data_IF_051622234870
#
_entry.id   IF_051622234870
#
_cell.length_a   1.000
_cell.length_b   1.000
_cell.length_c   1.000
_cell.angle_alpha   90.00
_cell.angle_beta   90.00
_cell.angle_gamma   90.00
#
_symmetry.space_group_name_H-M   'P 1'
#
loop_
_entity.id
_entity.type
_entity.pdbx_description
1 polymer ?
#
# COMPACT_ATOMS: atom_id res chain seq x y z
N UNK A 1 85.35 16.27 14.82
CA UNK A 1 83.55 15.99 14.41
C UNK A 1 83.71 17.02 13.55
N UNK A 2 83.44 15.94 12.46
CA UNK A 2 82.85 16.40 10.93
C UNK A 2 82.27 15.14 10.39
N UNK A 3 81.38 15.14 9.59
CA UNK A 3 80.60 14.41 9.23
C UNK A 3 80.89 14.23 7.10
N UNK A 4 81.26 13.30 7.03
CA UNK A 4 81.36 13.10 5.35
C UNK A 4 80.71 11.73 5.01
N UNK A 5 79.53 12.05 3.73
CA UNK A 5 78.40 11.41 3.04
C UNK A 5 79.22 10.09 2.92
N UNK A 6 78.01 8.60 2.49
CA UNK A 6 77.93 8.47 1.56
C UNK A 6 76.55 8.44 1.40
N UNK A 7 75.77 8.92 0.40
CA UNK A 7 74.41 8.69 -0.52
C UNK A 7 73.72 7.42 -0.33
N UNK A 8 72.72 7.26 0.03
CA UNK A 8 71.68 5.68 -0.16
C UNK A 8 71.46 5.54 -1.88
N UNK A 9 71.84 4.54 -2.00
CA UNK A 9 71.52 3.74 -3.01
C UNK A 9 69.99 4.26 -3.27
N UNK A 10 69.68 3.79 -4.88
CA UNK A 10 68.21 3.85 -5.30
C UNK A 10 67.76 2.06 -5.30
N UNK A 11 66.89 1.65 -5.04
CA UNK A 11 66.68 0.27 -5.11
C UNK A 11 66.27 -0.02 -6.65
N UNK A 12 66.74 -0.75 -6.99
CA UNK A 12 66.43 -1.66 -8.62
C UNK A 12 64.67 -1.88 -8.89
N UNK A 13 64.11 -1.58 -9.61
CA UNK A 13 62.70 -2.14 -10.26
C UNK A 13 62.55 -3.49 -10.07
N UNK A 14 61.75 -4.01 -8.91
CA UNK A 14 61.27 -5.39 -9.10
C UNK A 14 60.34 -5.55 -10.02
N UNK A 15 60.78 -6.52 -11.34
CA UNK A 15 60.03 -6.97 -12.15
C UNK A 15 58.79 -7.96 -11.37
N UNK A 16 57.50 -6.55 -11.47
CA UNK A 16 56.32 -7.44 -11.20
C UNK A 16 56.00 -8.79 -11.80
N UNK A 17 55.57 -10.27 -11.50
CA UNK A 17 55.19 -11.14 -12.05
C UNK A 17 53.64 -11.09 -11.86
N UNK A 18 53.18 -10.53 -12.88
CA UNK A 18 51.62 -10.47 -13.50
C UNK A 18 51.27 -11.94 -13.55
N UNK A 19 50.98 -12.62 -12.86
CA UNK A 19 50.58 -14.10 -12.48
C UNK A 19 48.75 -13.68 -12.77
N UNK A 20 48.63 -14.00 -14.06
CA UNK A 20 47.20 -14.79 -14.69
C UNK A 20 45.47 -14.27 -13.67
N UNK A 21 45.63 -13.64 -12.57
CA UNK A 21 44.43 -13.45 -12.08
C UNK A 21 43.63 -11.93 -12.57
N UNK A 22 44.10 -11.28 -13.46
CA UNK A 22 43.67 -10.12 -14.67
C UNK A 22 42.90 -11.10 -15.67
N UNK A 23 43.55 -11.83 -16.59
CA UNK A 23 43.05 -12.33 -17.86
C UNK A 23 41.58 -12.89 -17.56
N UNK A 24 41.93 -13.42 -16.36
CA UNK A 24 40.17 -14.35 -16.66
C UNK A 24 39.23 -13.42 -16.47
N UNK A 25 39.30 -12.42 -15.44
CA UNK A 25 38.11 -11.04 -14.96
C UNK A 25 38.09 -10.42 -16.33
N UNK A 26 39.10 -10.03 -17.43
CA UNK A 26 38.69 -9.64 -18.69
C UNK A 26 37.61 -10.58 -19.57
N UNK A 27 38.09 -11.78 -19.72
CA UNK A 27 37.62 -12.89 -20.29
C UNK A 27 35.96 -12.81 -19.86
N UNK A 28 35.81 -12.53 -18.77
CA UNK A 28 34.28 -12.87 -18.12
C UNK A 28 33.56 -11.59 -18.38
N UNK A 29 34.43 -10.32 -18.47
CA UNK A 29 33.35 -9.04 -18.80
C UNK A 29 33.36 -9.27 -19.82
N UNK A 30 34.39 -9.89 -20.76
CA UNK A 30 34.48 -9.21 -21.96
C UNK A 30 33.03 -10.47 -22.96
N UNK A 31 32.70 -11.03 -22.13
CA UNK A 31 31.49 -12.56 -22.93
C UNK A 31 30.22 -11.84 -22.37
N UNK A 32 30.49 -10.64 -21.16
CA UNK A 32 28.95 -10.04 -20.75
C UNK A 32 28.64 -8.71 -21.28
N UNK A 33 29.94 -8.36 -22.29
CA UNK A 33 29.63 -7.54 -23.20
C UNK A 33 29.33 -7.79 -24.69
N UNK A 34 28.99 -9.03 -24.63
CA UNK A 34 28.79 -9.17 -26.06
C UNK A 34 27.76 -10.39 -26.42
N UNK A 35 27.08 -10.16 -25.17
CA UNK A 35 25.71 -10.48 -25.07
C UNK A 35 24.56 -9.32 -25.56
N UNK A 36 24.00 -9.73 -26.82
CA UNK A 36 23.34 -9.10 -27.24
C UNK A 36 22.30 -8.28 -26.44
N UNK A 37 22.52 -6.89 -26.33
CA UNK A 37 21.21 -6.13 -25.43
C UNK A 37 20.55 -6.20 -25.42
N UNK A 38 19.63 -7.19 -25.13
CA UNK A 38 17.98 -7.79 -25.63
C UNK A 38 17.58 -6.53 -24.77
N UNK A 39 17.16 -5.98 -25.88
CA UNK A 39 16.64 -4.16 -25.88
C UNK A 39 14.80 -4.43 -24.95
N UNK A 40 15.31 -4.24 -24.03
CA UNK A 40 14.06 -4.41 -22.83
C UNK A 40 12.94 -3.69 -23.49
N UNK A 41 12.26 -4.52 -23.91
CA UNK A 41 10.82 -4.05 -25.07
C UNK A 41 10.11 -3.50 -24.23
N UNK A 42 9.72 -2.26 -24.30
CA UNK A 42 8.98 -1.29 -23.20
C UNK A 42 8.14 -2.66 -22.95
N UNK A 43 7.54 -2.78 -21.77
CA UNK A 43 6.18 -3.95 -21.76
C UNK A 43 5.32 -3.02 -22.32
N UNK A 44 4.53 -3.89 -23.20
CA UNK A 44 3.63 -3.27 -24.27
C UNK A 44 2.49 -3.04 -22.96
N UNK A 45 1.87 -2.34 -22.98
CA UNK A 45 0.49 -1.86 -22.18
C UNK A 45 -0.32 -2.94 -21.57
N UNK A 46 0.20 -3.82 -20.92
CA UNK A 46 -0.26 -4.92 -19.97
C UNK A 46 -2.26 -4.29 -19.88
N UNK A 47 -3.14 -5.27 -21.01
CA UNK A 47 -4.31 -4.80 -21.02
C UNK A 47 -4.48 -5.16 -19.81
N UNK A 48 -5.15 -3.69 -19.65
CA UNK A 48 -6.11 -3.74 -17.50
C UNK A 48 -6.87 -5.16 -18.10
N UNK A 49 -7.03 -5.85 -17.24
CA UNK A 49 -8.12 -7.06 -17.22
C UNK A 49 -9.38 -6.44 -17.55
N UNK A 50 -9.83 -6.79 -18.81
CA UNK A 50 -11.22 -6.08 -19.22
C UNK A 50 -12.10 -6.08 -18.07
N UNK A 51 -12.52 -5.14 -17.68
CA UNK A 51 -13.73 -5.46 -15.99
C UNK A 51 -15.04 -6.03 -17.05
N UNK A 52 -15.06 -7.13 -16.57
CA UNK A 52 -16.37 -8.25 -17.05
C UNK A 52 -17.06 -8.63 -15.96
N UNK A 53 -17.75 -7.80 -15.82
CA UNK A 53 -19.68 -8.04 -14.74
C UNK A 53 -19.28 -9.19 -15.46
N UNK A 54 -20.45 -10.36 -14.96
CA UNK A 54 -21.32 -11.09 -15.04
C UNK A 54 -22.76 -10.65 -15.86
N UNK A 55 -23.43 -11.68 -16.44
CA UNK A 55 -24.73 -10.41 -17.41
C UNK A 55 -25.41 -10.15 -16.17
N UNK A 56 -25.53 -8.56 -16.09
CA UNK A 56 -26.80 -8.07 -15.09
C UNK A 56 -27.76 -7.74 -15.82
N UNK A 57 -28.82 -8.71 -15.90
CA UNK A 57 -30.19 -8.34 -16.24
C UNK A 57 -31.25 -7.75 -15.28
N UNK A 58 -32.34 -6.87 -15.96
CA UNK A 58 -33.15 -6.32 -15.06
C UNK A 58 -33.88 -7.47 -14.24
N UNK A 59 -34.40 -7.60 -13.06
CA UNK A 59 -34.66 -8.35 -11.98
C UNK A 59 -33.90 -9.25 -11.17
N UNK A 60 -32.31 -9.34 -11.90
CA UNK A 60 -31.87 -10.39 -10.96
C UNK A 60 -30.93 -9.20 -9.28
N UNK A 61 -30.73 -10.23 -8.48
CA UNK A 61 -30.39 -9.77 -7.39
C UNK A 61 -29.14 -9.30 -7.19
N UNK A 62 -28.94 -8.27 -6.31
CA UNK A 62 -27.70 -7.70 -6.23
C UNK A 62 -26.84 -8.65 -5.92
N UNK A 63 -25.23 -8.39 -6.85
CA UNK A 63 -24.50 -9.46 -7.01
C UNK A 63 -23.51 -9.16 -5.63
N UNK A 64 -23.33 -10.53 -4.94
CA UNK A 64 -22.83 -11.10 -3.83
C UNK A 64 -21.39 -11.56 -3.89
N UNK A 65 -21.20 -11.18 -2.67
CA UNK A 65 -19.22 -11.00 -2.66
C UNK A 65 -18.08 -10.95 -0.95
N UNK A 66 -17.33 -11.28 -0.98
CA UNK A 66 -16.66 -11.00 0.26
C UNK A 66 -16.70 -9.79 0.93
N UNK A 67 -17.74 -8.86 1.80
CA UNK A 67 -17.59 -7.58 1.98
C UNK A 67 -18.76 -7.39 3.57
N UNK A 68 -17.46 -6.43 4.04
CA UNK A 68 -18.45 -7.02 5.58
C UNK A 68 -19.91 -5.53 5.39
N UNK A 69 -19.60 -4.66 4.50
CA UNK A 69 -20.69 -3.73 4.65
C UNK A 69 -20.62 -3.05 3.06
N UNK A 70 -21.81 -2.58 2.25
CA UNK A 70 -21.45 -2.01 1.24
C UNK A 70 -23.12 -0.94 0.65
N UNK A 71 -22.86 -0.43 -0.37
CA UNK A 71 -24.52 -0.22 -0.43
C UNK A 71 -24.41 0.39 -2.08
N UNK A 72 -25.28 0.53 -3.02
CA UNK A 72 -25.29 1.14 -4.23
C UNK A 72 -26.53 2.15 -4.19
N UNK A 73 -26.25 3.51 -4.78
CA UNK A 73 -27.32 4.53 -4.95
C UNK A 73 -27.32 5.22 -6.07
N UNK A 74 -28.06 6.56 -5.90
CA UNK A 74 -28.39 8.31 -6.93
C UNK A 74 -28.10 8.90 -5.76
N UNK A 75 -26.79 9.36 -6.07
CA UNK A 75 -26.10 10.75 -5.32
C UNK A 75 -26.77 12.08 -5.81
N UNK A 76 -27.59 11.96 -6.60
CA UNK A 76 -28.78 13.10 -7.78
C UNK A 76 -29.77 13.17 -6.32
N UNK A 77 -30.44 11.55 -5.90
CA UNK A 77 -31.55 12.05 -5.39
C UNK A 77 -31.37 11.40 -3.97
N UNK A 78 -30.32 10.60 -3.91
CA UNK A 78 -30.08 10.11 -2.09
C UNK A 78 -30.93 8.57 -2.35
N UNK A 79 -31.40 8.16 -3.12
CA UNK A 79 -32.27 7.08 -3.54
C UNK A 79 -31.17 5.48 -3.88
N UNK A 80 -31.38 4.37 -2.39
CA UNK A 80 -30.83 3.33 -2.48
C UNK A 80 -31.31 2.55 -3.31
N UNK A 81 -30.57 1.32 -4.49
CA UNK A 81 -30.74 0.39 -5.09
C UNK A 81 -30.60 -0.98 -4.30
N UNK A 82 -29.54 -0.97 -3.24
CA UNK A 82 -28.86 -2.07 -2.62
C UNK A 82 -28.03 -1.73 -1.53
N UNK A 83 -27.98 -2.11 -0.13
CA UNK A 83 -27.49 -2.01 0.63
C UNK A 83 -27.14 -3.22 1.83
N UNK A 84 -25.93 -3.47 1.98
CA UNK A 84 -26.02 -4.75 3.18
C UNK A 84 -24.87 -3.73 4.57
N UNK A 85 -25.42 -4.27 5.97
CA UNK A 85 -24.82 -3.54 7.18
C UNK A 85 -24.07 -1.97 6.64
N UNK A 86 -25.40 -1.10 6.16
CA UNK A 86 -24.93 0.27 5.78
C UNK A 86 -24.25 0.60 6.78
N UNK A 87 -24.88 0.98 8.34
CA UNK A 87 -24.12 1.72 9.10
C UNK A 87 -23.24 0.97 10.30
N UNK A 88 -22.50 -0.23 9.41
CA UNK A 88 -21.82 -0.86 10.44
C UNK A 88 -20.35 -0.18 10.48
N UNK A 89 -19.91 0.17 12.00
CA UNK A 89 -18.44 0.92 12.07
C UNK A 89 -17.88 0.32 11.37
N UNK A 90 -16.77 0.32 10.69
CA UNK A 90 -15.39 -0.33 10.00
C UNK A 90 -14.07 0.85 9.68
N UNK A 91 -13.30 -0.11 9.96
CA UNK A 91 -11.92 0.98 9.76
C UNK A 91 -11.97 1.39 8.28
N UNK A 92 -11.84 2.69 8.15
CA UNK A 92 -11.78 3.37 6.34
C UNK A 92 -11.00 2.95 5.41
N UNK A 93 -9.58 2.52 6.07
CA UNK A 93 -8.82 2.87 4.81
C UNK A 93 -8.51 4.21 4.09
N UNK A 94 -7.78 4.17 3.40
CA UNK A 94 -7.53 5.49 2.55
C UNK A 94 -8.87 6.14 1.84
N UNK A 95 -10.12 5.72 1.89
CA UNK A 95 -10.98 6.53 1.59
C UNK A 95 -11.70 7.87 2.77
N UNK A 96 -11.05 7.45 3.89
CA UNK A 96 -10.84 8.53 4.71
C UNK A 96 -10.58 10.27 3.88
N UNK A 97 -8.78 9.68 3.11
CA UNK A 97 -8.78 11.03 2.40
C UNK A 97 -9.96 11.67 1.56
N UNK A 98 -11.10 11.30 1.51
CA UNK A 98 -12.34 11.92 0.80
C UNK A 98 -12.65 12.70 1.74
N UNK A 99 -12.90 12.79 3.00
CA UNK A 99 -13.50 13.37 4.06
C UNK A 99 -12.20 14.47 4.33
N UNK A 100 -10.72 14.44 4.41
CA UNK A 100 -9.70 15.32 4.44
C UNK A 100 -10.34 16.28 3.14
N UNK A 101 -10.43 15.80 2.35
CA UNK A 101 -10.19 16.25 0.95
C UNK A 101 -11.60 17.40 1.02
N UNK A 102 -12.92 17.37 1.29
CA UNK A 102 -13.83 17.68 1.71
C UNK A 102 -13.98 19.08 2.87
N UNK A 103 -12.71 18.25 3.62
CA UNK A 103 -12.80 19.63 4.72
C UNK A 103 -11.32 20.24 4.49
N UNK A 104 -10.66 20.01 3.84
CA UNK A 104 -9.48 20.87 3.26
C UNK A 104 -9.23 21.98 2.45
N UNK A 105 -10.44 21.02 1.36
CA UNK A 105 -10.76 21.89 0.07
C UNK A 105 -10.70 23.37 0.31
N UNK A 106 -11.66 24.08 0.84
CA UNK A 106 -12.11 25.20 1.07
C UNK A 106 -10.88 26.39 2.43
N UNK A 107 -10.33 25.63 3.08
CA UNK A 107 -9.38 25.90 4.27
C UNK A 107 -8.20 26.35 3.61
N UNK A 108 -7.64 25.60 2.15
CA UNK A 108 -6.73 25.62 1.76
C UNK A 108 -7.32 26.46 0.34
N UNK A 109 -8.04 27.26 0.49
CA UNK A 109 -8.58 27.93 -0.54
C UNK A 109 -7.58 28.41 -2.03
N UNK A 110 -6.56 28.88 -1.67
CA UNK A 110 -5.21 29.43 -2.95
C UNK A 110 -4.63 28.06 -2.93
N UNK A 111 -4.81 27.23 -4.57
CA UNK A 111 -4.13 26.38 -4.50
C UNK A 111 -3.04 26.51 -4.74
N UNK A 112 -2.40 27.68 -5.39
CA UNK A 112 -1.09 27.79 -5.87
C UNK A 112 -0.15 28.33 -4.73
N UNK A 113 -0.82 28.65 -3.20
CA UNK A 113 -0.05 28.67 -1.72
C UNK A 113 1.28 27.32 -2.07
N UNK A 114 2.03 27.48 -1.71
CA UNK A 114 3.18 26.71 -1.25
C UNK A 114 3.40 26.35 0.17
N UNK A 115 3.71 24.92 0.52
CA UNK A 115 4.17 24.47 1.83
C UNK A 115 5.52 23.87 1.72
N UNK A 116 6.51 24.10 2.34
CA UNK A 116 7.80 23.75 2.62
C UNK A 116 7.53 22.57 3.33
N UNK A 117 7.81 21.16 2.72
CA UNK A 117 7.67 20.17 3.58
C UNK A 117 8.63 19.85 5.02
N UNK A 118 8.42 19.09 5.97
CA UNK A 118 9.00 19.18 6.79
C UNK A 118 9.24 17.47 6.97
N UNK A 119 10.19 17.03 8.21
CA UNK A 119 10.60 15.86 8.29
C UNK A 119 9.45 15.06 8.10
N UNK A 120 8.72 15.40 9.46
CA UNK A 120 7.52 14.77 9.81
C UNK A 120 6.27 14.35 8.76
N UNK A 121 6.62 15.05 7.50
CA UNK A 121 5.50 14.83 6.63
C UNK A 121 6.44 13.46 5.61
N UNK A 122 7.57 13.50 5.78
CA UNK A 122 7.96 12.38 5.00
C UNK A 122 8.15 11.13 5.85
N UNK A 123 8.19 10.95 6.99
CA UNK A 123 8.24 10.28 7.83
C UNK A 123 6.93 9.33 7.99
N UNK A 124 5.78 9.50 7.58
CA UNK A 124 4.90 8.72 8.05
C UNK A 124 4.65 7.25 7.23
N UNK A 125 3.78 6.73 7.23
CA UNK A 125 3.84 5.38 7.33
C UNK A 125 2.95 4.94 6.04
N UNK A 126 3.10 3.62 5.18
CA UNK A 126 2.48 3.41 3.95
C UNK A 126 3.08 4.42 2.22
N UNK A 127 2.14 4.01 1.95
CA UNK A 127 1.88 4.98 0.67
C UNK A 127 2.46 6.49 0.39
N UNK A 128 3.48 6.90 -0.33
CA UNK A 128 3.80 8.42 -0.03
C UNK A 128 4.26 8.97 -1.57
N UNK A 129 4.40 9.97 -2.30
CA UNK A 129 4.54 10.53 -3.50
C UNK A 129 5.98 10.61 -3.27
N UNK A 130 6.60 10.59 -2.14
CA UNK A 130 8.32 11.04 -1.90
C UNK A 130 8.33 12.83 -1.66
N UNK A 131 7.44 13.16 -0.89
CA UNK A 131 7.91 14.63 0.05
C UNK A 131 9.32 14.61 0.16
N UNK A 132 10.22 15.96 -0.54
CA UNK A 132 11.34 15.93 0.37
C UNK A 132 11.56 17.12 1.09
N UNK A 133 12.05 17.25 2.46
CA UNK A 133 12.00 18.22 3.34
C UNK A 133 12.42 18.99 2.70
N UNK A 134 12.30 20.96 3.24
CA UNK A 134 13.03 21.75 2.57
C UNK A 134 12.64 22.20 1.31
N UNK A 135 11.59 21.25 0.50
CA UNK A 135 11.41 21.46 -0.82
C UNK A 135 10.03 22.37 -0.50
N UNK A 136 9.35 23.42 -1.27
CA UNK A 136 8.23 23.81 -1.81
C UNK A 136 7.25 22.88 -2.78
N UNK A 137 5.83 22.90 -2.34
CA UNK A 137 5.24 22.24 -3.16
C UNK A 137 3.79 22.96 -2.77
N UNK A 138 2.95 22.96 -3.91
CA UNK A 138 1.53 23.45 -4.24
C UNK A 138 0.33 22.84 -3.67
N UNK A 139 -0.46 24.02 -2.82
CA UNK A 139 -1.76 22.78 -2.30
C UNK A 139 -2.29 22.15 -3.37
N UNK A 140 -2.28 22.35 -4.81
CA UNK A 140 -2.70 21.65 -5.84
C UNK A 140 -1.86 20.40 -5.71
N UNK A 141 -0.54 20.57 -6.27
CA UNK A 141 0.11 19.17 -6.23
C UNK A 141 -0.56 17.93 -4.95
N UNK A 142 -0.03 19.46 -3.54
CA UNK A 142 -0.32 17.97 -2.47
C UNK A 142 -2.28 17.14 -2.78
N UNK A 143 -2.68 17.81 -3.42
CA UNK A 143 -4.36 17.16 -3.34
C UNK A 143 -4.30 16.09 -4.39
N UNK A 144 -3.42 15.98 -5.40
CA UNK A 144 -3.36 15.35 -6.47
C UNK A 144 -2.65 14.39 -6.13
N UNK A 145 -1.50 14.62 -5.21
CA UNK A 145 -0.62 13.28 -4.94
C UNK A 145 -1.79 12.50 -3.67
N UNK A 146 -2.52 13.03 -3.30
CA UNK A 146 -3.14 12.54 -1.75
C UNK A 146 -4.65 11.94 -2.80
N UNK A 147 -5.16 12.60 -3.53
CA UNK A 147 -6.34 12.06 -3.77
C UNK A 147 -6.43 10.59 -5.05
N UNK A 148 -5.04 11.30 -6.00
CA UNK A 148 -4.99 10.06 -7.39
C UNK A 148 -3.63 8.90 -6.84
N UNK A 149 -3.05 9.14 -6.24
CA UNK A 149 -2.11 8.21 -5.72
C UNK A 149 -2.43 7.94 -4.44
N UNK A 150 -3.03 8.26 -3.52
CA UNK A 150 -3.45 7.55 -1.81
C UNK A 150 -2.24 8.66 -1.12
N UNK A 151 -1.37 9.34 -1.46
CA UNK A 151 0.03 9.92 -0.52
C UNK A 151 -0.34 10.36 0.92
N UNK A 152 0.26 9.51 1.88
CA UNK A 152 0.19 9.69 3.08
C UNK A 152 1.12 11.00 3.80
N UNK A 153 2.16 11.09 3.11
CA UNK A 153 2.87 12.17 3.00
C UNK A 153 2.07 13.84 2.53
N UNK A 154 1.63 13.85 1.43
CA UNK A 154 0.72 14.28 0.82
C UNK A 154 -0.28 15.08 1.85
N UNK A 155 -1.11 13.92 2.36
CA UNK A 155 -2.05 14.16 3.35
C UNK A 155 -1.90 14.97 4.95
N UNK A 156 -0.82 14.63 5.19
CA UNK A 156 0.18 14.89 6.24
C UNK A 156 0.33 16.61 6.26
N UNK A 157 0.83 16.41 4.87
CA UNK A 157 1.34 17.99 4.42
C UNK A 157 0.26 19.20 3.76
N UNK A 158 -1.10 18.49 4.18
CA UNK A 158 -2.08 19.33 3.53
C UNK A 158 -2.66 19.69 5.24
N UNK A 159 -2.52 18.40 5.86
CA UNK A 159 -2.80 19.10 7.83
C UNK A 159 -2.18 20.10 7.81
N UNK A 160 -0.62 19.69 7.54
CA UNK A 160 0.31 20.98 8.61
C UNK A 160 -0.23 22.36 7.59
N UNK A 161 -0.17 22.45 6.39
CA UNK A 161 -0.44 23.83 5.61
C UNK A 161 -1.94 24.15 5.89
N UNK A 162 -2.94 23.45 6.94
CA UNK A 162 -3.77 23.88 7.32
C UNK A 162 -3.98 24.60 8.63
N UNK A 163 -2.94 24.22 9.24
CA UNK A 163 -2.63 24.75 10.73
C UNK A 163 -2.18 23.94 11.17
N UNK A 164 -1.51 22.54 11.81
CA UNK A 164 -0.98 21.47 11.77
C UNK A 164 -2.19 20.47 11.68
N UNK A 165 -1.89 19.44 12.34
CA UNK A 165 -2.64 17.83 12.46
C UNK A 165 -3.67 18.16 13.34
N UNK A 166 -3.64 18.51 14.42
CA UNK A 166 -4.68 18.92 15.41
C UNK A 166 -5.92 19.64 15.64
N UNK A 167 -5.44 20.78 14.77
CA UNK A 167 -6.34 21.41 13.77
C UNK A 167 -7.39 21.56 12.88
N UNK A 168 -6.24 20.17 11.83
CA UNK A 168 -7.04 19.79 10.53
C UNK A 168 -7.66 18.56 11.13
N UNK A 169 -7.93 17.68 12.36
CA UNK A 169 -8.09 16.75 12.78
C UNK A 169 -9.39 17.12 13.41
N UNK A 170 -9.61 18.21 14.50
CA UNK A 170 -10.90 19.12 14.78
C UNK A 170 -11.61 19.58 13.13
N UNK A 171 -11.24 19.90 12.57
CA UNK A 171 -12.03 20.74 11.11
C UNK A 171 -12.41 19.58 10.31
N UNK A 172 -11.84 18.22 10.35
CA UNK A 172 -12.80 17.02 9.85
C UNK A 172 -14.04 16.17 10.78
N UNK A 173 -13.19 16.60 12.73
CA UNK A 173 -14.40 16.34 12.93
C UNK A 173 -15.95 17.17 12.92
N UNK A 174 -15.29 18.62 12.76
CA UNK A 174 -16.63 19.71 12.49
C UNK A 174 -16.90 19.48 11.42
N UNK A 175 -16.60 19.05 10.34
CA UNK A 175 -17.26 19.11 8.96
C UNK A 175 -18.04 17.50 8.77
N UNK A 176 -17.39 16.08 10.05
CA UNK A 176 -18.07 15.25 9.80
C UNK A 176 -19.56 15.62 10.49
N UNK A 177 -19.50 16.36 11.64
CA UNK A 177 -20.66 16.64 12.33
C UNK A 177 -21.88 17.45 11.14
N UNK A 178 -21.00 17.77 10.43
CA UNK A 178 -21.98 19.11 9.43
C UNK A 178 -22.62 18.36 8.41
N UNK A 179 -22.02 17.55 8.00
CA UNK A 179 -22.60 16.68 7.09
C UNK A 179 -23.42 15.20 7.57
N UNK A 180 -23.39 15.30 9.12
CA UNK A 180 -24.53 13.74 9.93
C UNK A 180 -23.62 12.82 9.41
N UNK A 181 -22.56 12.44 9.41
CA UNK A 181 -21.61 11.27 9.84
C UNK A 181 -21.89 10.74 11.00
N UNK A 182 -22.85 10.20 11.27
CA UNK A 182 -22.79 9.67 13.14
C UNK A 182 -22.12 8.45 12.73
N UNK A 183 -21.78 7.65 11.74
CA UNK A 183 -20.87 6.55 11.79
C UNK A 183 -19.46 6.88 12.18
N UNK A 184 -19.18 8.20 11.16
CA UNK A 184 -17.54 8.02 11.39
C UNK A 184 -16.61 9.20 11.96
N UNK A 185 -15.70 8.52 12.81
CA UNK A 185 -14.83 8.99 13.59
C UNK A 185 -13.40 9.15 12.98
N UNK A 186 -13.02 10.16 12.87
CA UNK A 186 -11.83 10.70 11.78
C UNK A 186 -10.68 10.72 13.33
N UNK A 187 -9.63 9.88 12.81
CA UNK A 187 -8.38 9.77 13.91
C UNK A 187 -7.05 9.95 13.21
N UNK A 188 -7.22 9.92 12.04
CA UNK A 188 -6.29 10.37 10.84
C UNK A 188 -6.64 11.34 9.58
N UNK A 189 -5.89 11.75 9.34
CA UNK A 189 -6.00 12.46 8.08
C UNK A 189 -6.05 11.11 6.47
N UNK A 190 -5.17 10.04 6.54
CA UNK A 190 -4.61 9.73 5.86
C UNK A 190 -5.60 8.28 5.62
N UNK A 191 -6.16 7.79 7.02
CA UNK A 191 -6.80 6.42 7.30
C UNK A 191 -6.31 5.54 7.29
N UNK A 192 -4.54 5.75 7.46
CA UNK A 192 -4.32 4.73 8.46
C UNK A 192 -4.76 4.33 9.64
N UNK A 193 -4.47 2.61 10.31
CA UNK A 193 -5.59 2.15 11.31
C UNK A 193 -5.01 2.85 12.37
N UNK A 194 -6.02 3.52 12.98
CA UNK A 194 -6.38 4.07 14.51
C UNK A 194 -6.68 3.77 15.41
N UNK A 195 -6.88 3.64 17.00
CA UNK A 195 -7.81 3.21 17.49
C UNK A 195 -9.00 4.61 17.83
N UNK A 196 -10.10 3.97 18.03
CA UNK A 196 -11.52 4.41 18.10
C UNK A 196 -11.51 4.86 16.44
N UNK A 197 -10.62 4.85 15.09
CA UNK A 197 -11.26 5.39 13.96
C UNK A 197 -12.39 4.31 13.40
N UNK A 198 -13.51 4.98 12.80
CA UNK A 198 -14.61 4.11 12.26
C UNK A 198 -14.94 4.98 11.32
N UNK A 199 -15.67 4.91 9.88
CA UNK A 199 -16.16 4.57 9.02
C UNK A 199 -17.86 3.86 8.40
N UNK A 200 -18.86 4.17 7.92
CA UNK A 200 -19.72 3.06 7.60
C UNK A 200 -20.22 3.79 6.21
N UNK A 201 -20.24 2.67 5.33
CA UNK A 201 -21.12 2.78 4.07
C UNK A 201 -21.98 3.70 3.52
N UNK A 202 -23.02 4.14 4.54
CA UNK A 202 -23.68 5.28 4.69
C UNK A 202 -23.56 6.62 4.49
N UNK A 203 -22.50 6.82 5.56
CA UNK A 203 -21.74 8.03 5.63
C UNK A 203 -20.75 8.22 4.49
N UNK A 204 -19.92 7.16 3.92
CA UNK A 204 -18.84 7.31 2.96
C UNK A 204 -19.59 7.58 1.42
N UNK A 205 -20.79 7.56 1.61
CA UNK A 205 -21.74 7.81 0.49
C UNK A 205 -22.00 9.18 0.43
N UNK A 206 -22.69 9.48 1.60
CA UNK A 206 -22.99 11.06 2.15
C UNK A 206 -21.36 11.93 1.40
N UNK A 207 -20.19 11.66 2.07
CA UNK A 207 -18.69 12.14 1.47
C UNK A 207 -18.78 12.24 0.30
N UNK A 208 -19.05 10.81 -0.60
CA UNK A 208 -18.80 10.71 -1.60
C UNK A 208 -19.95 11.97 -2.49
N UNK A 209 -20.95 12.30 -1.73
CA UNK A 209 -21.79 13.70 -2.37
C UNK A 209 -21.21 14.99 -2.60
N UNK A 210 -20.69 14.78 -1.41
CA UNK A 210 -19.73 15.93 -1.06
C UNK A 210 -18.86 16.10 -1.81
N UNK A 211 -17.89 15.33 -2.50
CA UNK A 211 -16.63 15.23 -3.22
C UNK A 211 -17.56 15.43 -4.66
N UNK A 212 -18.37 14.81 -5.34
CA UNK A 212 -18.77 15.31 -6.48
C UNK A 212 -19.70 16.41 -6.95
N UNK A 213 -20.20 16.73 -5.49
CA UNK A 213 -20.36 18.46 -5.50
C UNK A 213 -19.11 19.26 -5.30
N UNK A 214 -17.98 19.19 -5.25
CA UNK A 214 -16.99 19.82 -5.54
C UNK A 214 -16.13 19.99 -6.80
N UNK A 215 -16.48 20.86 -7.53
CA UNK A 215 -15.40 20.78 -8.64
C UNK A 215 -14.31 20.99 -8.81
N UNK A 216 -13.76 21.36 -8.05
CA UNK A 216 -12.33 21.29 -7.44
C UNK A 216 -11.79 19.81 -7.69
N UNK A 217 -12.38 19.14 -6.42
CA UNK A 217 -12.10 17.78 -6.13
C UNK A 217 -11.87 16.88 -7.15
N UNK A 218 -13.25 17.06 -8.24
CA UNK A 218 -13.68 16.33 -9.03
C UNK A 218 -12.85 16.36 -10.26
N UNK A 219 -11.98 17.24 -10.67
CA UNK A 219 -10.91 17.93 -11.41
C UNK A 219 -9.67 16.77 -10.89
N UNK A 220 -9.39 16.99 -10.13
CA UNK A 220 -8.20 16.41 -8.88
C UNK A 220 -8.33 14.92 -9.01
N UNK A 221 -9.38 14.30 -8.88
CA UNK A 221 -10.09 12.78 -8.89
C UNK A 221 -10.13 12.63 -10.48
N UNK A 222 -10.42 13.35 -11.12
CA UNK A 222 -10.50 12.77 -12.62
C UNK A 222 -9.21 12.78 -13.25
N UNK A 223 -8.28 13.10 -12.70
CA UNK A 223 -7.50 12.95 -13.67
C UNK A 223 -6.55 11.80 -13.54
N UNK A 224 -5.82 11.17 -14.82
CA UNK A 224 -5.58 10.06 -14.77
C UNK A 224 -3.82 9.94 -14.45
N UNK A 225 -3.12 11.01 -14.99
CA UNK A 225 -1.66 10.95 -14.70
C UNK A 225 -1.98 12.37 -14.61
N UNK A 226 -0.75 13.05 -13.63
CA UNK A 226 -0.34 14.21 -13.34
C UNK A 226 1.71 14.14 -13.26
N UNK A 227 2.18 15.36 -13.69
CA UNK A 227 3.44 15.42 -13.69
C UNK A 227 3.89 15.57 -12.36
N UNK A 228 4.18 15.02 -11.05
CA UNK A 228 4.55 15.57 -9.73
C UNK A 228 6.08 16.33 -9.83
N UNK A 229 6.61 17.25 -9.54
CA UNK A 229 7.72 18.07 -9.17
C UNK A 229 8.83 17.63 -8.92
N UNK A 230 8.77 16.33 -8.32
CA UNK A 230 10.01 16.18 -7.85
C UNK A 230 10.75 17.10 -6.56
N UNK A 231 11.75 17.29 -6.91
CA UNK A 231 12.72 18.06 -5.36
C UNK A 231 13.68 17.94 -5.76
N UNK A 232 14.75 18.14 -4.17
CA UNK A 232 16.26 18.46 -4.29
C UNK A 232 16.13 17.63 -2.85
N UNK A 233 16.93 16.01 -2.99
CA UNK A 233 17.20 15.56 -2.18
C UNK A 233 17.99 15.97 -0.71
N UNK A 234 17.48 16.58 0.53
CA UNK A 234 18.07 16.84 1.91
C UNK A 234 19.57 16.50 2.27
N UNK A 235 19.70 15.15 1.87
CA UNK A 235 20.93 14.16 2.03
C UNK A 235 21.87 14.31 1.09
N UNK A 236 21.80 13.72 -0.08
CA UNK A 236 22.49 13.72 -1.38
C UNK A 236 22.44 15.43 -2.11
N UNK A 237 21.70 15.87 -1.75
CA UNK A 237 21.70 17.24 -2.76
C UNK A 237 21.10 17.21 -3.76
N UNK A 238 21.17 16.19 -4.80
CA UNK A 238 21.10 16.04 -5.89
C UNK A 238 19.61 16.41 -6.37
N UNK A 239 19.09 16.94 -7.51
CA UNK A 239 17.80 17.13 -7.69
C UNK A 239 16.98 15.91 -8.73
N UNK A 240 16.15 15.32 -7.88
CA UNK A 240 15.22 14.41 -8.26
C UNK A 240 14.21 15.04 -9.67
N UNK A 241 14.68 14.90 -10.82
CA UNK A 241 13.32 15.43 -12.10
C UNK A 241 12.13 15.22 -11.49
N UNK A 242 10.64 15.97 -12.48
CA UNK A 242 9.83 15.77 -12.09
C UNK A 242 9.10 14.12 -12.87
N UNK A 243 8.46 13.45 -12.29
CA UNK A 243 7.88 12.52 -12.77
C UNK A 243 6.10 12.14 -13.11
N UNK A 244 6.21 11.14 -13.23
CA UNK A 244 4.54 10.94 -13.47
C UNK A 244 3.82 10.19 -12.34
N UNK A 245 2.45 10.25 -11.83
CA UNK A 245 2.02 9.74 -10.72
C UNK A 245 0.55 9.47 -11.51
N UNK A 246 0.28 8.63 -11.16
CA UNK A 246 -1.34 7.54 -11.69
C UNK A 246 -2.30 7.66 -10.58
N UNK A 247 -3.57 7.64 -11.19
CA UNK A 247 -4.97 7.51 -10.47
C UNK A 247 -4.91 6.26 -10.15
N UNK A 248 -5.17 5.62 -9.23
CA UNK A 248 -4.90 4.06 -8.25
C UNK A 248 -6.49 3.54 -8.45
N UNK A 249 -7.42 4.48 -8.73
CA UNK A 249 -8.83 4.32 -8.98
C UNK A 249 -9.14 3.08 -10.36
N UNK A 250 -8.62 3.26 -11.06
CA UNK A 250 -7.90 2.97 -12.08
C UNK A 250 -9.23 2.43 -13.07
N UNK A 251 -10.55 3.57 -12.48
CA UNK A 251 -11.99 3.23 -13.69
C UNK A 251 -12.25 4.83 -14.21
N UNK A 252 -11.02 5.78 -14.41
CA UNK A 252 -11.26 7.21 -14.67
C UNK A 252 -10.71 6.88 -16.26
N UNK A 253 -11.74 7.05 -17.07
CA UNK A 253 -11.27 7.55 -18.32
C UNK A 253 -11.10 5.46 -18.79
N UNK A 254 -11.49 4.95 -17.88
CA UNK A 254 -11.40 3.24 -18.03
C UNK A 254 -12.74 2.75 -18.07
N UNK A 255 -13.41 3.41 -17.59
CA UNK A 255 -15.22 2.82 -17.74
C UNK A 255 -16.16 4.31 -18.04
N UNK A 256 -16.83 3.75 -19.14
CA UNK A 256 -17.48 5.40 -19.63
C UNK A 256 -18.55 5.90 -18.69
N UNK A 257 -18.23 6.78 -18.06
CA UNK A 257 -18.67 8.18 -17.44
C UNK A 257 -17.79 7.96 -16.25
N UNK A 258 -17.14 7.04 -15.92
CA UNK A 258 -16.50 6.73 -14.50
C UNK A 258 -16.00 8.08 -14.15
N UNK A 259 -16.05 8.44 -13.18
CA UNK A 259 -15.95 9.52 -12.74
C UNK A 259 -14.51 9.35 -10.96
N UNK A 260 -14.36 8.13 -10.90
CA UNK A 260 -13.53 7.89 -9.95
C UNK A 260 -13.91 7.95 -8.72
N UNK A 261 -13.74 8.74 -8.08
CA UNK A 261 -13.43 8.66 -5.77
C UNK A 261 -12.06 8.15 -5.13
N UNK A 262 -12.06 7.18 -4.77
CA UNK A 262 -10.83 6.93 -3.84
C UNK A 262 -11.03 5.23 -3.72
N UNK A 263 -9.67 4.44 -3.54
CA UNK A 263 -9.51 3.02 -3.11
C UNK A 263 -9.14 3.21 -1.83
N UNK A 264 -8.87 2.15 -0.76
CA UNK A 264 -7.76 1.77 0.64
C UNK A 264 -7.90 0.66 0.66
N UNK A 265 -6.78 0.25 1.41
CA UNK A 265 -6.06 -0.96 2.19
C UNK A 265 -5.45 -0.59 3.17
N UNK A 266 -5.98 -1.51 4.66
CA UNK A 266 -4.96 -2.02 5.86
C UNK A 266 -5.07 -3.14 6.55
N UNK A 267 -4.29 -3.66 6.89
CA UNK A 267 -4.03 -4.72 7.81
C UNK A 267 -5.65 -5.23 8.52
N UNK A 268 -6.43 -4.20 9.55
CA UNK A 268 -7.54 -3.82 9.78
C UNK A 268 -9.05 -4.01 8.90
N UNK A 269 -8.80 -2.78 8.13
CA UNK A 269 -9.83 -2.34 7.02
C UNK A 269 -10.02 -3.86 6.30
N UNK A 270 -8.88 -4.03 6.07
CA UNK A 270 -9.02 -5.08 4.40
C UNK A 270 -9.16 -3.76 3.30
N UNK A 271 -9.48 -4.85 2.34
CA UNK A 271 -10.31 -3.34 0.90
C UNK A 271 -11.22 -3.06 1.30
N UNK A 272 -11.48 -1.38 1.00
CA UNK A 272 -11.90 -0.29 1.00
C UNK A 272 -11.95 -0.01 0.05
N UNK A 273 -13.31 1.00 -0.68
CA UNK A 273 -13.26 1.30 -2.18
C UNK A 273 -15.19 1.98 -2.02
N UNK A 274 -14.68 3.32 -2.44
CA UNK A 274 -15.83 3.89 -3.25
C UNK A 274 -15.77 4.39 -4.36
N UNK A 275 -16.83 4.03 -5.31
CA UNK A 275 -17.08 4.47 -7.02
C UNK A 275 -17.97 5.53 -7.42
N UNK A 276 -17.83 6.34 -8.00
CA UNK A 276 -18.88 7.04 -8.65
C UNK A 276 -19.05 6.96 -10.35
N UNK A 277 -20.11 6.95 -11.06
CA UNK A 277 -20.51 6.82 -12.70
C UNK A 277 -21.55 7.37 -12.77
N UNK A 278 -21.02 8.49 -13.53
CA UNK A 278 -22.10 9.62 -14.27
C UNK A 278 -22.88 8.58 -15.75
N UNK A 279 -23.98 8.41 -15.81
CA UNK A 279 -25.43 8.42 -16.69
C UNK A 279 -26.57 8.74 -17.11
N UNK A 280 -26.88 9.12 -17.99
CA UNK A 280 -28.05 9.39 -18.56
C UNK A 280 -28.37 10.41 -17.73
N UNK A 281 -27.10 11.86 -17.23
CA UNK A 281 -27.78 13.27 -16.68
C UNK A 281 -27.60 12.42 -15.32
N UNK A 282 -27.73 11.57 -14.40
CA UNK A 282 -27.52 11.24 -13.36
C UNK A 282 -26.24 10.32 -12.99
N UNK A 283 -26.25 10.96 -11.34
CA UNK A 283 -24.31 10.31 -10.81
C UNK A 283 -24.60 9.06 -9.90
N UNK A 284 -24.53 8.11 -10.17
CA UNK A 284 -24.57 6.72 -9.67
C UNK A 284 -23.11 6.35 -8.53
N UNK A 285 -22.92 6.28 -7.18
CA UNK A 285 -22.14 5.61 -6.47
C UNK A 285 -21.86 4.17 -5.42
N UNK A 286 -21.70 3.66 -5.35
CA UNK A 286 -21.59 2.53 -4.88
C UNK A 286 -20.22 2.24 -3.82
N UNK A 287 -20.38 2.32 -2.44
CA UNK A 287 -19.54 2.20 -1.42
C UNK A 287 -19.20 1.27 -0.93
N UNK A 288 -18.24 0.54 -0.67
CA UNK A 288 -17.55 -1.03 0.02
C UNK A 288 -16.60 -1.10 1.19
N UNK A 289 -17.15 -1.17 2.80
CA UNK A 289 -15.73 -1.68 3.21
C UNK A 289 -15.16 -2.86 3.40
N UNK A 290 -14.32 -3.09 4.11
CA UNK A 290 -13.72 -4.52 4.12
C UNK A 290 -14.46 -5.34 3.53
N UNK A 291 -13.79 -5.66 2.34
CA UNK A 291 -13.81 -6.55 1.39
C UNK A 291 -12.52 -7.43 0.56
N UNK A 292 -12.85 -8.97 0.06
CA UNK A 292 -11.58 -9.31 -0.06
C UNK A 292 -11.93 -10.10 -1.25
N UNK A 293 -11.17 -10.23 -2.19
CA UNK A 293 -10.16 -10.37 -2.19
C UNK A 293 -9.41 -8.81 -2.70
N UNK A 294 -10.45 -8.03 -3.50
CA UNK A 294 -10.49 -6.94 -3.68
C UNK A 294 -11.86 -5.74 -3.47
N UNK A 295 -11.55 -4.45 -3.33
CA UNK A 295 -12.58 -4.18 -3.06
C UNK A 295 -13.08 -3.20 -4.41
N UNK A 296 -12.56 -3.15 -5.43
CA UNK A 296 -12.71 -2.52 -7.06
C UNK A 296 -13.92 -3.29 -7.75
N UNK A 297 -14.05 -4.38 -7.67
CA UNK A 297 -14.79 -5.13 -8.76
C UNK A 297 -16.24 -5.45 -8.31
N UNK A 298 -16.50 -5.54 -6.84
CA UNK A 298 -17.71 -5.39 -6.11
C UNK A 298 -18.24 -4.28 -6.57
N UNK A 299 -17.15 -3.34 -5.86
CA UNK A 299 -17.82 -1.74 -6.38
C UNK A 299 -18.53 -1.48 -7.54
N UNK A 300 -17.42 -1.86 -8.99
CA UNK A 300 -18.02 -1.85 -10.16
C UNK A 300 -19.31 -2.75 -10.11
N UNK A 301 -19.43 -3.73 -9.99
CA UNK A 301 -20.56 -5.01 -9.96
C UNK A 301 -22.00 -4.20 -9.20
N UNK A 302 -22.19 -4.03 -8.06
CA UNK A 302 -22.52 -2.82 -8.04
C UNK A 302 -23.25 -1.80 -8.80
N UNK A 303 -22.73 -1.32 -9.40
CA UNK A 303 -22.69 0.25 -10.42
C UNK A 303 -23.34 -0.54 -11.81
N UNK A 304 -22.45 -1.65 -12.43
CA UNK A 304 -23.30 -2.11 -13.14
C UNK A 304 -24.55 -2.44 -12.84
N UNK A 305 -25.02 -3.35 -11.84
CA UNK A 305 -25.93 -4.20 -11.55
C UNK A 305 -27.42 -2.92 -11.32
N UNK A 306 -27.35 -2.06 -10.84
CA UNK A 306 -28.01 -0.73 -10.66
C UNK A 306 -28.46 -0.12 -12.01
N UNK A 307 -27.31 0.25 -12.53
CA UNK A 307 -27.35 0.63 -14.05
C UNK A 307 -28.50 -0.05 -15.03
N UNK A 308 -28.20 -1.35 -15.10
CA UNK A 308 -29.17 -2.03 -15.65
C UNK A 308 -30.67 -2.67 -15.27
N UNK A 309 -31.11 -2.06 -13.99
CA UNK A 309 -32.35 -2.34 -13.35
C UNK A 309 -33.42 -1.41 -14.20
N UNK A 310 -34.71 -1.70 -15.08
CA UNK A 310 -35.53 -0.97 -15.35
C UNK A 310 -36.43 -0.80 -14.86
N UNK A 311 -36.51 -1.51 -13.27
CA UNK A 311 -37.80 -1.32 -12.42
C UNK A 311 -36.69 -1.46 -10.60
N UNK A 312 -35.77 -0.75 -10.49
CA UNK A 312 -34.77 -1.21 -9.32
C UNK A 312 -35.25 -1.04 -8.37
N UNK A 313 -34.98 -1.69 -7.32
CA UNK A 313 -35.69 -2.12 -6.33
C UNK A 313 -35.57 -0.45 -5.65
N UNK A 314 -36.34 0.22 -4.31
CA UNK A 314 -36.14 1.20 -3.49
C UNK A 314 -35.64 0.68 -2.36
N UNK A 315 -34.55 0.48 -1.54
CA UNK A 315 -33.63 -0.43 -0.86
C UNK A 315 -33.82 0.80 0.46
N UNK A 316 -33.82 2.19 0.16
CA UNK A 316 -33.81 3.04 1.24
C UNK A 316 -33.20 4.49 -0.03
N UNK A 317 -33.67 5.34 1.01
CA UNK A 317 -33.43 7.10 0.35
C UNK A 317 -31.90 7.00 1.84
N UNK A 318 -30.79 8.19 1.45
CA UNK A 318 -30.10 8.52 2.33
C UNK A 318 -30.64 10.36 2.05
N UNK A 319 -30.70 10.92 3.74
CA UNK A 319 -30.83 12.32 2.95
C UNK A 319 -29.17 12.71 2.82
N UNK A 320 -28.89 13.32 1.54
CA UNK A 320 -28.03 14.00 0.94
C UNK A 320 -27.79 15.67 1.26
N UNK A 321 -28.83 16.50 1.91
CA UNK A 321 -29.12 17.55 1.70
C UNK A 321 -28.28 18.69 2.30
N UNK A 322 -27.79 18.19 3.78
CA UNK A 322 -26.22 18.66 3.78
C UNK A 322 -24.88 18.97 2.86
N UNK A 323 -24.94 17.50 2.67
CA UNK A 323 -23.58 17.30 0.99
C UNK A 323 -24.10 17.77 -0.15
N UNK A 324 -25.07 18.33 -0.45
CA UNK A 324 -25.45 19.28 -1.39
C UNK A 324 -25.20 20.56 -1.08
N UNK A 325 -25.66 21.27 0.00
CA UNK A 325 -25.49 22.54 0.61
C UNK A 325 -23.78 22.46 0.81
N UNK A 326 -22.72 22.19 1.42
CA UNK A 326 -21.55 21.95 1.51
C UNK A 326 -20.73 22.00 0.28
N UNK A 327 -21.50 21.96 -1.22
CA UNK A 327 -20.39 22.09 -2.32
C UNK A 327 -21.39 23.13 -3.02
N UNK A 328 -22.05 23.73 -2.49
CA UNK A 328 -22.78 24.80 -3.50
C UNK A 328 -22.48 26.07 -2.71
N UNK A 329 -21.43 26.37 -1.53
CA UNK A 329 -21.08 27.55 -0.79
C UNK A 329 -20.13 28.45 -1.92
N UNK A 330 -20.10 29.84 -1.84
CA UNK A 330 -19.05 30.32 -2.41
C UNK A 330 -17.79 30.40 -0.82
N UNK A 331 -16.71 31.07 -1.56
CA UNK A 331 -15.85 31.59 -0.56
C UNK A 331 -16.14 32.65 0.57
N UNK A 332 -16.63 32.51 1.71
CA UNK A 332 -17.06 33.30 2.64
C UNK A 332 -16.46 33.98 3.39
N UNK A 333 -15.63 34.86 2.96
CA UNK A 333 -14.25 35.28 4.27
C UNK A 333 -14.63 35.53 5.87
N UNK A 334 -13.95 34.46 6.39
CA UNK A 334 -14.56 34.58 7.72
C UNK A 334 -13.55 35.93 8.51
N UNK A 335 -14.42 36.82 9.28
CA UNK A 335 -13.90 37.91 10.12
C UNK A 335 -12.65 37.77 10.71
N UNK A 336 -11.79 38.19 11.03
CA UNK A 336 -10.98 38.24 11.70
C UNK A 336 -11.40 38.66 13.52
N UNK A 337 -10.25 37.36 14.57
CA UNK A 337 -10.55 37.73 15.59
C UNK A 337 -9.94 39.07 16.22
N UNK A 338 -10.92 39.24 17.53
CA UNK A 338 -10.43 40.55 18.17
C UNK A 338 -10.69 40.04 19.45
N UNK A 339 -9.39 39.98 20.26
CA UNK A 339 -8.95 40.13 21.51
C UNK A 339 -7.87 40.29 22.18
N UNK A 340 -7.75 40.87 23.12
CA UNK A 340 -7.99 40.32 24.42
C UNK A 340 -8.75 40.91 25.72
N UNK A 341 -8.71 39.90 26.83
CA UNK A 341 -9.24 40.46 27.87
C UNK A 341 -9.84 39.32 29.02
N UNK A 342 -8.89 38.81 29.70
CA UNK A 342 -9.32 37.63 30.87
C UNK A 342 -9.69 38.80 32.25
N UNK A 343 -9.51 38.59 33.25
CA UNK A 343 -10.13 36.17 33.69
C UNK A 343 -11.01 36.57 34.72
N UNK A 344 -11.48 35.40 35.33
CA UNK A 344 -12.74 35.42 36.48
C UNK A 344 -12.34 33.49 36.78
N UNK A 345 -12.71 33.35 37.85
CA UNK A 345 -12.40 32.16 38.48
C UNK A 345 -13.67 31.81 39.19
N UNK A 346 -13.96 30.52 39.82
CA UNK A 346 -14.92 29.70 40.37
C UNK A 346 -15.02 28.06 39.98
N UNK A 347 -14.30 27.64 41.51
CA UNK A 347 -14.78 26.77 42.03
C UNK A 347 -15.59 25.26 41.54
N UNK A 348 -15.29 24.02 42.40
CA UNK A 348 -16.16 22.95 41.96
C UNK A 348 -16.81 22.66 43.62
N UNK A 349 -17.06 21.91 43.97
CA UNK A 349 -16.55 20.33 43.88
C UNK A 349 -17.70 19.14 42.91
N UNK A 350 -17.71 18.17 42.93
CA UNK A 350 -16.62 16.95 43.91
C UNK A 350 -16.81 15.37 43.58
N UNK A 351 -16.28 14.46 44.02
CA UNK A 351 -16.58 13.06 44.63
C UNK A 351 -16.44 11.81 43.06
N UNK A 352 -15.14 11.47 43.58
CA UNK A 352 -14.56 10.36 43.48
C UNK A 352 -16.11 9.04 43.17
N UNK A 353 -15.53 7.64 42.36
CA UNK A 353 -15.81 6.60 42.66
C UNK A 353 -14.90 5.28 41.93
N UNK A 354 -14.28 4.46 42.69
CA UNK A 354 -13.23 3.60 42.09
C UNK A 354 -14.44 2.05 42.46
N UNK A 355 -13.71 1.53 41.37
CA UNK A 355 -14.04 0.04 42.05
C UNK A 355 -13.63 -0.67 40.70
N UNK A 356 -12.74 -1.81 40.68
CA UNK A 356 -12.45 -2.86 40.35
C UNK A 356 -12.80 -3.95 41.95
N UNK A 357 -13.00 -5.29 42.19
CA UNK A 357 -12.71 -6.04 40.72
C UNK A 357 -13.08 -7.43 40.44
N UNK A 358 -12.70 -8.26 39.42
CA UNK A 358 -13.12 -10.11 39.54
C UNK A 358 -12.32 -10.71 38.33
N UNK A 359 -11.82 -11.81 38.73
CA UNK A 359 -11.41 -12.68 38.06
C UNK A 359 -11.25 -14.30 37.39
N UNK A 360 -10.47 -14.63 36.37
CA UNK A 360 -10.58 -16.17 35.84
C UNK A 360 -12.18 -16.63 35.61
N UNK A 361 -12.07 -17.81 34.80
CA UNK A 361 -11.10 -18.90 34.68
C UNK A 361 -10.45 -19.06 33.53
N UNK A 362 -9.07 -20.02 33.34
CA UNK A 362 -8.24 -20.52 32.05
C UNK A 362 -8.74 -21.58 31.31
N UNK A 363 -7.75 -21.30 30.23
CA UNK A 363 -7.84 -22.68 29.02
C UNK A 363 -8.55 -22.43 27.92
N UNK A 364 -7.81 -22.39 26.59
CA UNK A 364 -7.44 -23.56 26.14
C UNK A 364 -5.85 -23.10 24.45
N UNK A 365 -5.07 -23.76 24.45
CA UNK A 365 -4.17 -23.81 23.45
C UNK A 365 -4.32 -24.23 22.38
N UNK A 366 -3.79 -23.35 21.45
CA UNK A 366 -3.79 -23.54 19.81
C UNK A 366 -3.86 -22.42 19.10
N UNK A 367 -1.79 -22.39 18.73
CA UNK A 367 -1.62 -21.71 17.56
C UNK A 367 0.28 -21.33 17.96
N UNK A 368 0.97 -22.09 18.05
CA UNK A 368 2.11 -21.85 17.90
C UNK A 368 2.95 -22.83 16.73
N UNK A 369 2.38 -22.60 15.47
CA UNK A 369 3.51 -23.69 14.61
C UNK A 369 3.67 -22.32 13.05
N UNK A 370 4.58 -21.86 13.02
CA UNK A 370 4.72 -20.89 11.87
C UNK A 370 5.94 -20.02 12.17
N UNK A 371 7.09 -19.99 12.99
CA UNK A 371 8.12 -19.59 13.03
C UNK A 371 9.67 -20.31 12.91
N UNK A 372 8.55 -21.51 13.67
CA UNK A 372 9.92 -22.98 13.81
C UNK A 372 10.36 -23.10 12.43
N UNK A 373 9.34 -22.57 11.29
CA UNK A 373 9.61 -23.28 9.88
C UNK A 373 11.14 -22.67 9.19
N UNK A 374 11.24 -21.04 9.37
CA UNK A 374 11.70 -20.07 8.81
C UNK A 374 12.87 -20.12 9.49
N UNK A 375 13.28 -20.38 10.52
CA UNK A 375 14.35 -20.68 11.39
C UNK A 375 15.15 -21.59 11.11
N UNK A 376 14.96 -22.88 10.92
CA UNK A 376 15.35 -24.34 10.27
C UNK A 376 15.91 -23.66 9.01
N UNK A 377 15.23 -22.81 7.94
CA UNK A 377 15.52 -23.18 6.63
C UNK A 377 17.22 -22.17 6.78
N UNK A 378 16.75 -21.21 7.19
CA UNK A 378 18.12 -20.34 7.63
C UNK A 378 19.33 -20.79 7.97
N UNK A 379 19.52 -21.69 8.76
CA UNK A 379 20.31 -22.53 9.97
C UNK A 379 21.14 -23.52 8.77
N UNK A 380 20.02 -24.32 8.04
CA UNK A 380 20.62 -24.98 6.76
C UNK A 380 21.06 -24.35 5.96
N UNK A 381 20.37 -22.89 5.41
CA UNK A 381 21.33 -22.16 4.32
C UNK A 381 22.41 -21.86 4.73
N UNK A 382 23.42 -21.70 6.22
CA UNK A 382 23.99 -21.27 6.59
C UNK A 382 25.02 -22.22 6.71
N UNK A 383 24.44 -23.23 7.05
CA UNK A 383 25.22 -24.96 7.20
C UNK A 383 26.03 -25.15 5.54
N UNK A 384 25.28 -25.01 4.64
CA UNK A 384 25.44 -25.38 3.34
C UNK A 384 26.28 -24.47 2.87
N UNK A 385 26.39 -23.17 2.83
CA UNK A 385 27.29 -22.02 2.55
C UNK A 385 28.88 -22.66 3.27
N UNK A 386 28.90 -22.75 4.51
CA UNK A 386 30.04 -22.85 5.24
C UNK A 386 30.43 -24.46 5.05
N UNK A 387 29.90 -25.30 4.72
CA UNK A 387 30.29 -26.56 4.20
C UNK A 387 30.98 -26.11 2.57
N UNK A 388 30.50 -25.73 1.74
CA UNK A 388 30.73 -25.08 0.07
C UNK A 388 31.81 -24.95 0.70
N UNK A 389 31.97 -23.63 1.38
CA UNK A 389 33.65 -23.16 1.64
C UNK A 389 34.75 -23.21 2.50
N UNK A 390 34.45 -24.24 3.45
CA UNK A 390 35.56 -25.70 3.70
C UNK A 390 35.97 -26.42 2.41
N UNK A 391 34.69 -27.07 1.75
CA UNK A 391 35.14 -27.89 0.62
C UNK A 391 36.55 -27.28 -0.50
N UNK A 392 35.82 -25.96 -0.99
CA UNK A 392 36.82 -25.05 -1.49
C UNK A 392 37.88 -24.63 -0.94
N UNK A 393 38.27 -24.95 0.07
CA UNK A 393 39.47 -24.62 0.81
C UNK A 393 40.65 -25.67 1.49
N UNK A 394 40.32 -27.25 0.87
CA UNK A 394 41.19 -27.94 0.37
C UNK A 394 42.82 -27.97 -0.08
N UNK A 395 43.32 -27.44 0.37
CA UNK A 395 45.02 -27.64 -0.66
C UNK A 395 45.03 -29.03 -1.22
N UNK A 396 45.64 -29.01 -2.82
CA UNK A 396 45.83 -30.21 -3.09
C UNK A 396 47.52 -29.95 -2.61
N UNK A 397 47.46 -31.14 -1.44
CA UNK A 397 49.45 -31.31 -1.44
C UNK A 397 49.91 -32.48 -2.52
N UNK A 398 51.01 -32.36 -3.02
CA UNK A 398 51.41 -32.85 -4.05
C UNK A 398 52.87 -33.87 -3.18
N UNK A 399 52.51 -34.86 -3.60
CA UNK A 399 54.11 -36.08 -2.77
C UNK A 399 55.36 -36.05 -2.79
N UNK A 400 55.94 -36.38 -2.10
CA UNK A 400 57.41 -36.84 -2.03
C UNK A 400 58.01 -37.32 -0.54
N UNK A 401 58.80 -38.47 -0.44
CA UNK A 401 59.53 -39.42 0.32
C UNK A 401 59.84 -38.68 1.71
N UNK A 402 59.98 -39.59 1.98
CA UNK A 402 60.81 -41.22 2.47
C UNK A 402 60.62 -41.70 3.33
N UNK A 403 61.65 -42.90 3.71
CA UNK A 403 61.68 -44.00 4.11
C UNK A 403 61.68 -44.28 5.41
N UNK A 404 61.63 -45.39 6.25
CA UNK A 404 62.15 -46.25 7.40
C UNK A 404 61.26 -47.10 8.11
N UNK A 405 60.93 -48.35 7.66
CA UNK A 405 61.36 -49.11 8.60
C UNK A 405 60.08 -50.28 10.22
N UNK A 406 59.85 -51.38 10.05
CA UNK A 406 58.91 -52.07 10.90
C UNK A 406 57.95 -52.46 10.99
N UNK A 407 57.54 -54.08 10.42
CA UNK A 407 57.13 -55.33 10.92
C UNK A 407 56.41 -55.59 12.25
N UNK A 408 55.54 -55.85 12.37
CA UNK A 408 55.23 -57.35 11.46
C UNK A 408 53.50 -57.48 11.46
N UNK A 409 52.92 -57.91 10.58
CA UNK A 409 52.43 -59.44 10.25
C UNK A 409 51.19 -60.14 11.48
N UNK A 410 50.68 -61.15 10.74
CA UNK A 410 49.48 -61.27 9.30
C UNK A 410 48.49 -62.20 9.82
N UNK A 411 47.83 -62.58 8.73
CA UNK A 411 46.79 -63.32 8.11
C UNK A 411 45.53 -62.74 8.42
N UNK A 412 44.48 -63.84 7.54
CA UNK A 412 44.19 -64.32 6.44
C UNK A 412 43.08 -65.13 6.29
N UNK A 413 42.18 -64.89 5.58
CA UNK A 413 41.55 -65.57 4.59
C UNK A 413 40.57 -66.69 5.14
N UNK A 414 39.39 -67.09 4.22
CA UNK A 414 38.54 -66.59 3.50
C UNK A 414 37.36 -67.50 3.12
N UNK A 415 36.18 -66.38 2.62
CA UNK A 415 34.91 -67.92 2.23
C UNK A 415 33.97 -67.89 2.77
N UNK A 416 32.55 -68.06 2.07
CA UNK A 416 31.86 -68.56 0.92
C UNK A 416 30.52 -68.94 1.25
N UNK A 417 29.73 -68.09 0.41
CA UNK A 417 28.20 -68.99 0.08
C UNK A 417 27.33 -68.30 0.94
N UNK A 418 25.78 -68.93 0.74
CA UNK A 418 24.90 -68.99 -0.41
C UNK A 418 23.56 -68.11 -0.34
N UNK A 419 22.71 -68.75 -1.27
CA UNK A 419 20.93 -67.55 -1.18
C UNK A 419 20.13 -68.80 -0.28
N UNK A 420 18.99 -68.10 -0.24
CA UNK A 420 18.37 -68.36 -1.62
C UNK A 420 16.86 -67.02 -2.05
N UNK A 421 16.09 -67.15 -2.96
CA UNK A 421 14.01 -66.86 -3.53
C UNK A 421 13.27 -66.48 -1.98
N UNK A 422 12.75 -66.07 -2.31
CA UNK A 422 11.40 -65.74 -3.29
C UNK A 422 10.30 -64.33 -2.41
N UNK A 423 9.63 -64.06 -3.24
CA UNK A 423 8.94 -63.76 -4.76
C UNK A 423 7.64 -62.67 -4.60
N UNK A 424 7.35 -62.04 -6.05
CA UNK A 424 5.96 -61.77 -6.63
C UNK A 424 5.31 -60.37 -5.39
N UNK A 425 4.24 -59.55 -6.26
CA UNK A 425 3.46 -59.61 -7.40
C UNK A 425 3.43 -58.13 -8.03
N UNK A 426 2.68 -58.66 -9.30
CA UNK A 426 1.78 -56.92 -10.05
C UNK A 426 1.28 -55.79 -9.52
N UNK A 427 1.04 -54.95 -9.74
CA UNK A 427 1.29 -54.26 -11.22
C UNK A 427 0.43 -53.02 -12.13
N UNK A 428 0.95 -52.43 -12.50
CA UNK A 428 0.48 -51.16 -13.42
C UNK A 428 -0.63 -51.41 -13.87
N UNK A 429 -1.08 -50.04 -13.95
CA UNK A 429 -2.03 -49.50 -15.09
C UNK A 429 -2.38 -48.16 -15.52
N UNK A 430 -2.24 -47.60 -16.84
CA UNK A 430 -2.51 -45.90 -16.81
C UNK A 430 -3.62 -45.83 -17.69
N UNK A 431 -4.33 -44.76 -17.61
CA UNK A 431 -5.44 -44.50 -18.78
C UNK A 431 -5.61 -42.88 -18.80
N UNK A 432 -6.01 -42.32 -20.11
CA UNK A 432 -5.79 -41.08 -20.37
C UNK A 432 -6.84 -40.75 -21.41
N UNK A 433 -7.57 -39.64 -20.88
CA UNK A 433 -9.08 -38.60 -21.77
C UNK A 433 -9.34 -37.61 -21.87
N UNK A 434 -8.83 -36.58 -22.48
CA UNK A 434 -9.05 -36.11 -23.33
C UNK A 434 -10.30 -36.02 -24.59
N UNK A 435 -11.91 -35.34 -24.18
CA UNK A 435 -12.13 -34.85 -25.27
C UNK A 435 -13.40 -33.90 -24.89
N UNK A 436 -13.91 -32.96 -25.60
CA UNK A 436 -15.07 -32.64 -26.09
C UNK A 436 -16.33 -32.92 -25.90
N UNK A 437 -17.31 -31.98 -25.34
CA UNK A 437 -18.28 -31.64 -25.90
C UNK A 437 -18.77 -29.86 -25.40
#
# INVERSE_FOLDING_TARGET
MTASDPRPQRPAPRRGKSSARGALALLLALVLALAPSAAQAKPGPTPSKEYTSPPLDNGRPAPSFDARAYLVGDLDSGRLYASHDPDRRLAPASVMKLLTGVTLVDVLSDKRKRYTARPADSSVDGTKVGLMEGNAYTVDQLFHAMLMSSANDAAFALGNAAGGQDRALGLMRAKAKQLGLTGTVPMTLNGLDAPNQSMTVHDLFIIARAVVGSPYLMRVIGTQTYTFPGGKDPRTKKKVKPYEIQNHTKIVGAYPGGLGLKNGYTIAAKGSFVCAVKRGGRTFAAAVLSSVPNPRQPCMDLIGWALNQRQAPEAGTIDLSAARQSGSAPPSSEPAPSDPGAPQVGQGPGDKGAATPAAGPAGDAAAIWSTAAALLVVIVLIAAVTVLRRRRRRPEFSSATNAGNGADAPSGAPGAGRGPRADYDRGETTEDWDRED
#
